data_IF_852442908700
#
_entry.id   IF_852442908700
#
_cell.length_a   1.000
_cell.length_b   1.000
_cell.length_c   1.000
_cell.angle_alpha   90.00
_cell.angle_beta   90.00
_cell.angle_gamma   90.00
#
_symmetry.space_group_name_H-M   'P 1'
#
loop_
_entity.id
_entity.type
_entity.pdbx_description
1 polymer ?
#
# COMPACT_ATOMS: atom_id res chain seq x y z
N UNK A 1 -0.29 32.18 14.87
CA UNK A 1 -0.67 31.50 16.08
C UNK A 1 -2.10 31.78 16.55
N UNK A 2 -2.56 32.87 16.87
CA UNK A 2 -3.74 33.23 17.17
C UNK A 2 -5.11 32.56 16.40
N UNK A 3 -5.10 32.65 14.64
CA UNK A 3 -6.41 31.72 13.99
C UNK A 3 -6.26 30.29 14.63
N UNK A 4 -5.37 29.73 15.03
CA UNK A 4 -5.15 28.12 14.69
C UNK A 4 -5.80 27.39 15.99
N UNK A 5 -5.02 28.60 17.30
CA UNK A 5 -5.97 28.66 18.61
C UNK A 5 -7.56 28.54 18.37
N UNK A 6 -7.62 29.67 17.92
CA UNK A 6 -9.65 29.63 18.09
C UNK A 6 -9.95 28.98 17.24
N UNK A 7 -9.78 28.46 15.97
CA UNK A 7 -10.47 27.13 15.47
C UNK A 7 -10.04 25.79 16.43
N UNK A 8 -9.21 25.26 17.04
CA UNK A 8 -8.94 24.59 17.76
C UNK A 8 -9.93 24.51 19.10
N UNK A 9 -9.78 25.69 19.89
CA UNK A 9 -10.59 25.78 20.75
C UNK A 9 -12.15 25.77 20.17
N UNK A 10 -12.75 26.31 19.19
CA UNK A 10 -14.09 26.17 18.86
C UNK A 10 -14.29 24.96 18.83
N UNK A 11 -13.35 23.57 17.86
CA UNK A 11 -13.60 21.96 17.98
C UNK A 11 -13.37 21.69 18.86
N UNK A 12 -12.78 22.11 20.12
CA UNK A 12 -12.53 21.53 21.83
C UNK A 12 -13.79 21.63 22.17
N UNK A 13 -14.35 22.95 22.47
CA UNK A 13 -15.36 23.26 23.16
C UNK A 13 -16.58 22.69 22.30
N UNK A 14 -16.91 22.51 21.37
CA UNK A 14 -18.06 22.00 20.35
C UNK A 14 -18.43 20.21 20.81
N UNK A 15 -17.14 19.41 20.73
CA UNK A 15 -16.48 18.44 21.02
C UNK A 15 -16.96 18.36 22.35
N UNK A 16 -16.69 19.03 23.32
CA UNK A 16 -17.06 18.57 24.92
C UNK A 16 -18.40 18.92 25.32
N UNK A 17 -18.65 19.85 24.54
CA UNK A 17 -20.54 20.07 24.45
C UNK A 17 -20.86 19.34 24.27
N UNK A 18 -20.63 17.85 23.24
CA UNK A 18 -21.65 16.94 22.82
C UNK A 18 -22.05 17.07 21.53
N UNK A 19 -21.36 18.03 20.63
CA UNK A 19 -22.01 18.13 19.43
C UNK A 19 -21.09 17.43 18.09
N UNK A 20 -22.27 16.04 17.83
CA UNK A 20 -21.30 15.09 17.12
C UNK A 20 -21.05 15.59 15.71
N UNK A 21 -21.89 16.52 15.33
CA UNK A 21 -21.66 17.14 14.18
C UNK A 21 -20.52 17.82 13.79
N UNK A 22 -19.12 18.32 14.78
CA UNK A 22 -18.64 18.89 14.31
C UNK A 22 -17.24 18.21 14.09
N UNK A 23 -16.85 18.35 12.83
CA UNK A 23 -16.03 17.28 12.08
C UNK A 23 -14.22 17.36 13.64
N UNK A 24 -13.41 16.15 13.22
CA UNK A 24 -12.72 16.39 14.07
C UNK A 24 -11.76 15.99 12.89
N UNK A 25 -10.89 16.62 11.79
CA UNK A 25 -9.81 16.16 11.30
C UNK A 25 -8.84 15.24 12.19
N UNK A 26 -8.35 13.86 11.02
CA UNK A 26 -7.57 13.24 11.68
C UNK A 26 -6.03 13.08 10.76
N UNK A 27 -5.27 13.10 11.66
CA UNK A 27 -3.74 12.47 11.49
C UNK A 27 -3.45 11.09 11.31
N UNK A 28 -2.86 10.55 10.75
CA UNK A 28 -2.13 9.16 11.56
C UNK A 28 -0.72 9.40 10.64
N UNK A 29 0.35 8.30 11.40
CA UNK A 29 1.34 8.23 10.81
C UNK A 29 1.68 6.47 10.72
N UNK A 30 1.88 5.81 9.51
CA UNK A 30 2.26 4.53 9.59
C UNK A 30 3.98 4.15 9.52
N UNK A 31 4.47 3.99 10.14
CA UNK A 31 6.14 3.34 9.69
C UNK A 31 6.18 2.26 8.91
N UNK A 32 7.60 1.77 9.04
CA UNK A 32 7.60 0.48 8.12
C UNK A 32 7.59 -0.64 9.37
N UNK A 33 7.71 -0.42 10.56
CA UNK A 33 7.78 -1.68 11.88
C UNK A 33 6.40 -1.35 11.97
N UNK A 34 5.21 -1.28 11.11
CA UNK A 34 3.95 -1.18 11.32
C UNK A 34 3.38 -3.06 11.16
N UNK A 35 3.91 -3.98 11.18
CA UNK A 35 3.65 -5.28 10.94
C UNK A 35 3.55 -6.02 12.19
N UNK A 36 2.32 -6.69 12.97
CA UNK A 36 1.88 -6.75 14.14
C UNK A 36 2.53 -8.35 14.33
N UNK A 37 3.19 -8.11 15.22
CA UNK A 37 3.92 -9.34 15.76
C UNK A 37 3.11 -10.67 16.10
N UNK A 38 3.04 -11.46 16.20
CA UNK A 38 2.35 -12.64 17.20
C UNK A 38 2.10 -12.48 18.39
N UNK A 39 3.53 -12.03 19.23
CA UNK A 39 2.66 -11.56 20.29
C UNK A 39 1.76 -10.64 21.07
N UNK A 40 1.56 -9.79 19.88
CA UNK A 40 0.46 -8.72 20.30
C UNK A 40 -1.08 -9.15 20.83
N UNK A 41 -0.94 -10.43 20.24
CA UNK A 41 -1.99 -11.37 20.56
C UNK A 41 -1.92 -12.19 21.91
N UNK A 42 -0.93 -11.82 22.27
CA UNK A 42 -0.73 -13.15 23.76
C UNK A 42 -0.59 -11.97 24.77
N UNK A 43 -1.06 -10.86 24.97
CA UNK A 43 -1.34 -9.53 25.75
C UNK A 43 -2.74 -8.89 25.84
N UNK A 44 -3.68 -9.74 24.71
CA UNK A 44 -4.89 -9.11 24.93
C UNK A 44 -5.89 -9.27 26.39
N UNK A 45 -5.44 -8.66 27.04
CA UNK A 45 -6.06 -8.65 28.65
C UNK A 45 -6.73 -7.25 28.41
N UNK A 46 -8.23 -7.56 28.90
CA UNK A 46 -8.86 -5.78 28.83
C UNK A 46 -7.97 -5.02 29.69
N UNK A 47 -7.97 -3.42 29.18
CA UNK A 47 -7.95 -2.89 29.79
C UNK A 47 -9.29 -1.96 30.77
N UNK A 48 -9.60 -2.31 31.36
CA UNK A 48 -11.07 -1.26 31.80
C UNK A 48 -11.41 -0.21 31.49
N UNK A 49 -10.36 0.32 31.86
CA UNK A 49 -10.03 2.18 31.69
C UNK A 49 -10.03 3.10 30.80
N UNK A 50 -9.90 1.75 29.75
CA UNK A 50 -9.41 2.90 28.20
C UNK A 50 -11.14 3.61 27.60
N UNK A 51 -10.84 4.77 27.68
CA UNK A 51 -12.23 5.50 26.91
C UNK A 51 -11.73 5.82 25.94
N UNK A 52 -12.71 5.34 25.17
CA UNK A 52 -12.87 5.65 23.60
C UNK A 52 -13.45 6.76 23.23
N UNK A 53 -13.13 7.90 23.67
CA UNK A 53 -13.98 9.28 23.63
C UNK A 53 -13.24 10.02 22.22
N UNK A 54 -13.97 10.88 21.55
CA UNK A 54 -13.84 11.22 19.93
C UNK A 54 -12.35 11.42 20.08
N UNK A 55 -11.36 12.35 20.73
CA UNK A 55 -10.35 13.22 20.64
C UNK A 55 -9.07 11.90 21.46
N UNK A 56 -9.50 10.56 21.50
CA UNK A 56 -8.99 9.18 21.81
C UNK A 56 -8.78 8.52 19.93
N UNK A 57 -9.37 8.99 18.92
CA UNK A 57 -8.79 9.05 17.89
C UNK A 57 -7.41 9.50 17.40
N UNK A 58 -7.00 10.96 18.13
CA UNK A 58 -5.34 11.65 18.10
C UNK A 58 -4.43 10.83 18.88
N UNK A 59 -4.41 10.22 19.45
CA UNK A 59 -4.01 9.49 20.36
C UNK A 59 -2.48 8.41 20.01
N UNK A 60 -1.34 8.67 19.99
CA UNK A 60 -0.22 8.16 18.96
C UNK A 60 -0.65 8.36 17.39
N UNK A 61 -1.37 9.23 16.96
CA UNK A 61 -1.57 9.46 15.65
C UNK A 61 0.15 9.87 15.22
N UNK A 62 0.96 10.30 15.49
CA UNK A 62 2.21 10.31 14.94
C UNK A 62 3.35 9.32 15.69
N UNK A 63 2.74 8.30 16.19
CA UNK A 63 3.91 7.36 16.17
C UNK A 63 4.21 6.42 15.31
N UNK A 64 4.77 5.84 15.36
CA UNK A 64 5.12 5.11 13.70
C UNK A 64 4.50 3.84 13.89
N UNK A 65 3.74 3.17 15.25
CA UNK A 65 3.67 2.05 15.72
C UNK A 65 2.11 1.91 15.43
N UNK A 66 1.92 1.00 14.54
CA UNK A 66 0.01 0.33 15.17
C UNK A 66 0.12 0.17 16.26
N UNK A 67 -0.58 0.67 17.13
CA UNK A 67 -1.14 -0.30 17.90
C UNK A 67 -2.45 -1.52 17.94
N UNK A 68 -2.33 -2.40 17.57
CA UNK A 68 -2.95 -3.77 17.18
C UNK A 68 -3.95 -3.99 18.46
N UNK A 69 -3.26 -3.61 19.65
CA UNK A 69 -4.23 -4.36 20.86
C UNK A 69 -5.36 -2.96 20.93
N UNK A 70 -5.03 -2.22 20.84
CA UNK A 70 -6.15 -0.91 20.67
C UNK A 70 -7.22 -0.91 19.98
N UNK A 71 -6.74 -1.11 18.97
CA UNK A 71 -7.80 -1.78 17.51
C UNK A 71 -8.62 -2.76 18.16
N UNK A 72 -8.24 -3.84 18.77
CA UNK A 72 -9.02 -5.00 18.99
C UNK A 72 -10.23 -5.18 19.95
N UNK A 73 -9.36 -3.99 21.05
CA UNK A 73 -10.55 -3.50 22.23
C UNK A 73 -11.49 -2.49 21.96
N UNK A 74 -11.22 -2.04 21.35
CA UNK A 74 -12.37 -1.15 20.16
C UNK A 74 -13.28 -2.00 19.62
N UNK A 75 -12.52 -2.62 18.71
CA UNK A 75 -13.40 -3.31 18.37
C UNK A 75 -14.50 -4.24 18.47
N UNK A 76 -13.59 -4.88 19.75
CA UNK A 76 -14.84 -5.86 20.91
C UNK A 76 -16.06 -4.95 21.69
N UNK A 77 -15.63 -4.02 21.76
CA UNK A 77 -16.55 -3.03 22.57
C UNK A 77 -17.31 -2.52 21.35
N UNK A 78 -17.16 -2.06 20.17
CA UNK A 78 -18.13 -1.85 19.25
C UNK A 78 -19.15 -3.29 18.44
N UNK A 79 -18.57 -3.92 18.83
CA UNK A 79 -19.83 -5.42 18.55
C UNK A 79 -20.47 -6.09 19.28
N UNK A 80 -19.65 -5.65 20.50
CA UNK A 80 -20.87 -6.13 22.04
C UNK A 80 -22.05 -5.26 21.66
N UNK A 81 -21.81 -3.49 21.54
CA UNK A 81 -22.79 -2.78 21.22
C UNK A 81 -23.56 -3.03 20.27
N UNK A 82 -23.17 -3.40 19.11
CA UNK A 82 -23.87 -3.54 18.42
C UNK A 82 -24.80 -4.70 18.17
N UNK A 83 -24.61 -5.31 19.16
CA UNK A 83 -25.30 -7.07 19.38
C UNK A 83 -26.19 -6.44 20.42
N UNK A 84 -26.03 -5.40 21.48
CA UNK A 84 -27.08 -5.18 22.01
C UNK A 84 -28.06 -3.77 21.30
N UNK A 85 -28.11 -3.16 20.25
CA UNK A 85 -28.66 -2.60 19.66
C UNK A 85 -29.60 -3.97 18.76
N UNK A 86 -29.00 -4.65 18.24
CA UNK A 86 -29.47 -6.14 17.61
C UNK A 86 -31.07 -6.12 18.56
N UNK A 87 -30.45 -6.43 19.97
CA UNK A 87 -31.34 -7.03 20.68
C UNK A 87 -32.57 -6.25 20.99
N UNK A 88 -32.26 -4.87 21.07
CA UNK A 88 -33.10 -3.68 21.70
C UNK A 88 -34.40 -3.33 20.14
N UNK A 89 -33.67 -3.51 19.00
CA UNK A 89 -34.08 -3.24 17.69
C UNK A 89 -35.37 -4.57 17.49
N UNK A 90 -34.75 -5.47 17.83
CA UNK A 90 -35.50 -6.62 16.86
C UNK A 90 -34.85 -6.70 15.48
N UNK A 91 -33.82 -6.35 15.16
CA UNK A 91 -33.22 -6.25 13.73
C UNK A 91 -31.78 -6.96 13.80
N UNK A 92 -32.09 -8.49 13.01
CA UNK A 92 -31.25 -9.22 13.05
C UNK A 92 -29.60 -8.66 12.12
N UNK A 93 -30.44 -7.99 11.00
CA UNK A 93 -29.83 -7.35 9.99
C UNK A 93 -29.19 -5.50 10.53
N UNK A 94 -29.40 -5.46 11.61
CA UNK A 94 -28.97 -3.81 11.89
C UNK A 94 -26.88 -4.36 11.91
N UNK A 95 -27.03 -3.05 11.36
CA UNK A 95 -25.32 -2.88 11.37
C UNK A 95 -24.99 -1.85 12.59
N UNK A 96 -24.03 -1.75 13.22
CA UNK A 96 -23.34 -0.43 14.02
C UNK A 96 -22.65 0.49 12.79
N UNK A 97 -23.20 1.83 12.75
CA UNK A 97 -22.53 2.24 11.09
C UNK A 97 -20.72 2.74 11.08
N UNK A 98 -19.89 2.80 12.99
CA UNK A 98 -18.80 2.72 12.92
C UNK A 98 -18.10 1.28 12.48
N UNK A 99 -19.10 0.78 12.55
CA UNK A 99 -18.26 -1.06 12.70
C UNK A 99 -18.76 -1.58 10.78
N UNK A 100 -20.05 -0.74 10.27
CA UNK A 100 -20.14 -1.17 8.75
C UNK A 100 -18.98 -0.52 8.31
N UNK A 101 -18.60 0.74 8.58
CA UNK A 101 -17.27 1.11 7.55
C UNK A 101 -16.49 0.82 7.76
N UNK A 102 -15.92 0.68 8.88
CA UNK A 102 -14.66 -1.02 9.50
C UNK A 102 -14.91 -1.94 8.36
N UNK A 103 -15.84 -3.02 8.42
CA UNK A 103 -16.06 -3.83 7.52
C UNK A 103 -16.11 -3.66 6.22
N UNK A 104 -16.59 -2.67 5.67
CA UNK A 104 -16.55 -1.96 4.70
C UNK A 104 -14.95 -1.57 3.79
N UNK A 105 -14.12 -0.80 4.52
CA UNK A 105 -12.48 -0.50 4.76
C UNK A 105 -12.01 -1.77 3.94
N UNK A 106 -11.97 -2.94 5.16
CA UNK A 106 -11.60 -4.26 5.18
C UNK A 106 -11.89 -4.80 3.85
N UNK A 107 -13.06 -5.32 3.42
CA UNK A 107 -13.63 -5.68 2.25
C UNK A 107 -13.34 -5.02 0.99
N UNK A 108 -12.89 -3.82 0.61
CA UNK A 108 -12.38 -2.88 0.14
C UNK A 108 -10.83 -2.50 -0.31
N UNK A 109 -9.58 -3.13 0.83
CA UNK A 109 -8.55 -2.61 0.61
C UNK A 109 -7.94 -4.55 0.98
N UNK A 110 -8.93 -5.42 1.02
CA UNK A 110 -8.30 -6.81 1.14
C UNK A 110 -9.04 -7.83 0.67
N UNK A 111 -8.74 -8.23 -0.41
CA UNK A 111 -9.15 -8.81 -1.80
C UNK A 111 -9.56 -10.15 -1.04
N UNK A 112 -10.55 -10.44 -1.27
CA UNK A 112 -10.92 -12.52 -0.40
C UNK A 112 -11.12 -11.93 0.83
N UNK A 113 -10.98 -11.08 1.94
CA UNK A 113 -11.18 -11.16 3.31
C UNK A 113 -12.65 -10.21 3.49
N UNK A 114 -13.06 -10.91 4.22
CA UNK A 114 -14.65 -10.43 4.07
C UNK A 114 -14.96 -10.79 6.29
N UNK A 115 -16.57 -10.46 6.82
CA UNK A 115 -16.30 -10.84 7.96
C UNK A 115 -15.37 -10.59 9.29
N UNK A 116 -15.19 -9.35 9.27
CA UNK A 116 -14.13 -9.20 10.44
C UNK A 116 -15.02 -9.39 11.57
N UNK A 117 -14.39 -10.38 13.12
CA UNK A 117 -14.88 -10.67 13.82
C UNK A 117 -14.18 -10.54 15.28
N UNK A 118 -14.84 -10.50 16.14
CA UNK A 118 -14.05 -11.24 17.66
C UNK A 118 -14.33 -12.06 18.42
N UNK A 119 -13.85 -13.29 18.41
CA UNK A 119 -14.29 -14.19 19.12
C UNK A 119 -13.44 -14.49 20.15
N UNK A 120 -14.07 -15.03 21.48
CA UNK A 120 -13.70 -14.75 23.23
C UNK A 120 -13.04 -15.95 23.45
N UNK A 121 -13.01 -17.39 22.71
CA UNK A 121 -12.44 -18.21 23.25
C UNK A 121 -12.09 -19.19 22.20
N UNK A 122 -10.77 -19.28 21.96
CA UNK A 122 -9.93 -18.06 22.15
C UNK A 122 -10.04 -17.08 21.93
N UNK A 123 -8.97 -16.05 22.84
CA UNK A 123 -9.34 -14.37 22.17
C UNK A 123 -8.90 -13.88 20.91
N UNK A 124 -9.54 -13.75 20.27
CA UNK A 124 -8.73 -14.04 18.81
C UNK A 124 -9.48 -13.06 17.65
N UNK A 125 -9.07 -12.29 16.33
CA UNK A 125 -9.40 -11.54 15.52
C UNK A 125 -9.58 -12.50 14.79
N UNK A 126 -11.04 -12.69 13.98
CA UNK A 126 -10.85 -13.59 13.11
C UNK A 126 -11.61 -12.99 11.38
N UNK A 127 -10.78 -13.16 10.22
CA UNK A 127 -11.95 -12.64 8.82
C UNK A 127 -12.19 -14.02 8.03
N UNK A 128 -12.98 -13.68 7.59
CA UNK A 128 -13.44 -15.15 5.99
C UNK A 128 -12.86 -14.56 5.46
N UNK A 129 -11.68 -15.65 4.71
CA UNK A 129 -11.18 -15.59 3.56
C UNK A 129 -11.49 -16.66 2.27
N UNK A 130 -11.67 -16.09 1.23
CA UNK A 130 -11.73 -16.87 -0.15
C UNK A 130 -10.98 -16.84 -1.00
N UNK A 131 -10.33 -17.92 -0.91
CA UNK A 131 -9.47 -19.16 -1.66
C UNK A 131 -9.73 -19.62 -3.10
N UNK A 132 -11.18 -19.80 -2.92
CA UNK A 132 -12.04 -20.56 -3.72
C UNK A 132 -12.44 -21.73 -2.50
N UNK A 133 -12.71 -21.29 -1.62
CA UNK A 133 -13.52 -22.15 -0.26
C UNK A 133 -13.24 -21.13 0.65
N UNK A 134 -14.24 -20.77 1.38
CA UNK A 134 -14.26 -19.86 2.61
C UNK A 134 -14.03 -20.15 3.73
N UNK A 135 -13.04 -20.18 4.25
CA UNK A 135 -12.67 -20.31 5.57
C UNK A 135 -12.33 -19.11 6.48
N UNK A 136 -12.17 -19.43 7.81
CA UNK A 136 -11.76 -18.57 8.67
C UNK A 136 -10.73 -18.24 9.43
N UNK A 137 -9.74 -16.96 9.61
CA UNK A 137 -8.20 -17.45 9.38
C UNK A 137 -8.44 -16.25 10.48
N UNK A 138 -7.41 -16.89 11.66
CA UNK A 138 -6.94 -15.61 12.80
C UNK A 138 -5.91 -15.15 12.16
N UNK A 139 -5.37 -13.76 12.55
CA UNK A 139 -4.47 -12.81 12.41
C UNK A 139 -3.19 -13.43 11.73
N UNK A 140 -3.11 -14.09 13.00
CA UNK A 140 -1.62 -15.17 12.99
C UNK A 140 -1.39 -16.23 11.07
N UNK A 141 -2.94 -16.66 11.32
CA UNK A 141 -2.81 -17.08 9.87
C UNK A 141 -2.77 -16.94 8.67
N UNK A 142 -2.81 -15.18 8.28
CA UNK A 142 -2.40 -14.48 7.37
C UNK A 142 -1.31 -14.13 6.75
N UNK A 143 -0.93 -14.13 5.58
CA UNK A 143 0.37 -13.64 5.04
C UNK A 143 0.65 -12.17 5.57
N UNK A 144 2.17 -12.12 5.91
CA UNK A 144 2.68 -10.47 6.20
C UNK A 144 1.79 -9.61 5.67
N UNK A 145 1.81 -9.44 4.20
CA UNK A 145 1.23 -8.25 3.53
C UNK A 145 -0.17 -8.33 3.98
N UNK A 146 -1.26 -9.26 3.97
CA UNK A 146 -2.52 -8.80 4.55
C UNK A 146 -2.41 -8.42 6.17
N UNK A 147 -1.84 -9.00 6.72
CA UNK A 147 -1.82 -8.66 8.27
C UNK A 147 -1.42 -7.55 8.76
N UNK A 148 -0.33 -6.49 7.90
CA UNK A 148 -0.02 -5.31 7.85
C UNK A 148 -1.13 -4.41 7.21
N UNK A 149 -1.73 -5.04 5.99
CA UNK A 149 -2.68 -4.22 5.21
C UNK A 149 -3.93 -3.84 6.21
N UNK A 150 -4.56 -5.19 7.17
CA UNK A 150 -5.52 -5.24 7.24
C UNK A 150 -4.90 -4.11 8.92
N UNK A 151 -4.01 -4.46 9.33
CA UNK A 151 -3.59 -3.90 11.13
C UNK A 151 -4.03 -1.90 10.48
N UNK A 152 -3.06 -1.66 9.03
CA UNK A 152 -3.32 -0.20 8.37
C UNK A 152 -4.44 0.44 8.59
N UNK A 153 -5.39 -0.42 7.95
CA UNK A 153 -6.66 -0.44 7.29
C UNK A 153 -7.48 -0.43 8.50
N UNK A 154 -7.60 -0.80 9.50
CA UNK A 154 -8.25 -1.41 10.81
C UNK A 154 -7.89 -0.17 11.51
N UNK A 155 -6.93 0.36 11.89
CA UNK A 155 -6.75 1.20 12.83
C UNK A 155 -7.17 2.79 12.15
N UNK A 156 -6.68 2.69 10.66
CA UNK A 156 -7.07 4.22 10.07
C UNK A 156 -9.01 4.34 10.03
N UNK A 157 -9.35 3.29 10.02
CA UNK A 157 -10.92 2.97 9.72
C UNK A 157 -11.59 3.32 11.18
N UNK A 158 -11.12 2.36 12.49
CA UNK A 158 -11.28 3.37 13.67
C UNK A 158 -10.99 4.19 14.17
N UNK A 159 -9.83 4.91 14.10
CA UNK A 159 -9.22 6.70 14.27
C UNK A 159 -10.68 7.28 13.21
N UNK A 160 -10.95 7.24 12.08
CA UNK A 160 -11.79 7.76 11.41
C UNK A 160 -13.38 8.04 11.93
N UNK A 161 -13.56 6.17 12.78
CA UNK A 161 -14.81 6.12 13.39
C UNK A 161 -15.16 6.56 14.33
N UNK A 162 -14.21 7.25 15.45
CA UNK A 162 -14.22 7.67 16.47
C UNK A 162 -13.81 8.86 16.65
N UNK A 163 -13.43 9.46 15.87
CA UNK A 163 -13.57 11.00 15.60
C UNK A 163 -14.81 11.43 15.20
N UNK A 164 -14.85 10.88 14.25
CA UNK A 164 -16.27 11.37 13.21
C UNK A 164 -17.54 9.98 12.96
N UNK A 165 -17.87 9.42 13.80
CA UNK A 165 -19.13 8.67 14.17
C UNK A 165 -20.02 8.67 12.58
N UNK A 166 -20.87 9.70 12.08
CA UNK A 166 -21.76 10.12 11.02
C UNK A 166 -20.72 10.00 9.76
N UNK A 167 -19.37 10.41 9.58
CA UNK A 167 -19.16 10.82 8.56
C UNK A 167 -17.56 10.22 8.28
N UNK A 168 -17.76 8.47 9.01
CA UNK A 168 -16.55 7.70 9.09
C UNK A 168 -15.61 7.69 7.81
N UNK A 169 -15.87 7.14 6.92
CA UNK A 169 -14.91 6.75 5.84
C UNK A 169 -14.65 7.74 4.93
N UNK A 170 -15.75 9.12 5.09
CA UNK A 170 -14.98 10.03 4.13
C UNK A 170 -14.84 11.51 4.86
N UNK A 171 -14.16 11.05 6.66
CA UNK A 171 -13.73 12.29 7.05
C UNK A 171 -12.80 12.70 6.51
N UNK A 172 -12.12 14.26 6.74
CA UNK A 172 -11.05 14.77 6.61
C UNK A 172 -10.42 14.12 7.16
N UNK A 173 -8.80 13.75 6.71
CA UNK A 173 -7.86 13.07 7.10
C UNK A 173 -6.25 13.71 6.30
N UNK A 174 -5.48 13.63 7.04
CA UNK A 174 -3.68 13.50 6.61
C UNK A 174 -3.38 12.06 7.18
N UNK A 175 -2.85 11.32 6.18
CA UNK A 175 -2.15 9.77 7.00
C UNK A 175 -0.60 10.15 5.67
N UNK A 176 0.00 9.65 6.30
CA UNK A 176 1.52 9.42 6.25
C UNK A 176 2.00 7.87 6.45
N UNK A 177 2.53 7.03 5.42
CA UNK A 177 2.66 5.95 4.76
C UNK A 177 4.06 5.79 4.86
N UNK A 178 4.92 5.18 5.25
CA UNK A 178 6.40 5.00 4.99
C UNK A 178 6.05 3.33 4.63
N UNK A 179 6.88 3.21 3.04
CA UNK A 179 6.72 2.26 2.63
C UNK A 179 5.64 1.24 2.31
N UNK A 180 4.71 1.71 1.66
CA UNK A 180 3.12 1.60 1.23
C UNK A 180 3.38 0.03 0.70
N UNK A 181 4.24 -0.46 0.28
CA UNK A 181 4.54 -1.69 -0.53
C UNK A 181 5.08 -2.41 0.40
N UNK A 182 5.58 -2.53 1.46
CA UNK A 182 6.21 -3.36 2.26
C UNK A 182 5.23 -4.53 2.38
N UNK A 183 6.14 -5.48 2.31
CA UNK A 183 5.20 -7.09 2.18
C UNK A 183 3.64 -7.36 0.94
N UNK A 184 3.62 -6.29 0.05
CA UNK A 184 2.55 -6.50 -0.58
C UNK A 184 2.67 -7.64 -1.45
N UNK A 185 2.22 -8.36 -2.34
CA UNK A 185 3.09 -9.46 -3.34
C UNK A 185 2.54 -7.74 -4.60
N UNK A 186 3.28 -8.18 -5.80
CA UNK A 186 3.40 -6.86 -6.69
C UNK A 186 1.97 -6.74 -7.04
N UNK A 187 0.74 -7.50 -7.82
CA UNK A 187 -0.19 -7.52 -7.62
C UNK A 187 -0.87 -6.26 -7.25
N UNK A 188 -1.11 -6.24 -5.57
CA UNK A 188 -1.30 -5.16 -4.26
C UNK A 188 -0.80 -4.00 -4.65
N UNK A 189 0.55 -4.01 -5.28
CA UNK A 189 1.54 -2.56 -5.74
C UNK A 189 0.81 -2.01 -6.36
N UNK A 190 0.15 -2.39 -7.73
CA UNK A 190 -0.44 -1.67 -8.50
C UNK A 190 -1.97 -1.49 -7.88
N UNK A 191 -2.20 -1.92 -7.33
CA UNK A 191 -3.71 -0.76 -6.55
C UNK A 191 -4.02 -0.31 -5.12
N UNK A 192 -2.71 -0.87 -4.36
CA UNK A 192 -2.99 -0.18 -2.94
C UNK A 192 -2.98 1.33 -3.30
N UNK A 193 -2.82 2.18 -3.76
CA UNK A 193 -3.21 3.45 -3.57
C UNK A 193 -4.40 3.96 -4.39
N UNK A 194 -4.65 3.48 -5.38
CA UNK A 194 -6.35 3.56 -5.84
C UNK A 194 -7.52 2.80 -4.72
N UNK A 195 -7.04 1.59 -3.89
CA UNK A 195 -7.73 1.16 -3.08
C UNK A 195 -8.11 2.17 -1.91
N UNK A 196 -7.09 2.88 -1.63
CA UNK A 196 -6.78 3.62 -0.55
C UNK A 196 -7.86 4.96 -0.58
N UNK A 197 -7.33 5.65 -1.82
CA UNK A 197 -8.31 6.81 -1.93
C UNK A 197 -9.94 6.44 -2.53
N UNK A 198 -9.96 5.11 -3.12
CA UNK A 198 -11.81 4.46 -2.55
C UNK A 198 -12.24 4.54 -1.85
N UNK A 199 -11.33 4.27 -0.76
CA UNK A 199 -11.99 3.56 0.47
C UNK A 199 -12.11 5.11 1.47
N UNK A 200 -10.93 5.84 1.51
CA UNK A 200 -10.95 6.81 2.20
C UNK A 200 -10.87 8.31 1.64
N UNK A 201 -12.21 8.55 0.57
CA UNK A 201 -12.23 9.97 -0.40
C UNK A 201 -11.64 11.24 -0.10
N UNK A 202 -12.00 11.32 1.23
CA UNK A 202 -11.28 12.82 1.73
C UNK A 202 -10.18 12.75 2.73
N UNK A 203 -9.01 11.68 2.10
CA UNK A 203 -8.18 11.64 2.82
C UNK A 203 -6.83 12.19 1.72
N UNK A 204 -6.16 12.89 2.39
CA UNK A 204 -4.41 13.21 1.63
C UNK A 204 -3.59 12.00 2.29
N UNK A 205 -3.23 11.33 1.43
CA UNK A 205 -1.95 10.46 1.54
C UNK A 205 -0.60 10.81 0.83
N UNK A 206 0.39 10.83 1.94
CA UNK A 206 1.67 11.44 1.35
C UNK A 206 2.11 10.11 2.14
N UNK A 207 2.96 9.33 0.90
CA UNK A 207 3.36 7.57 0.77
C UNK A 207 4.78 7.90 0.44
N UNK A 208 5.45 6.72 0.63
CA UNK A 208 6.56 6.96 0.30
C UNK A 208 6.60 5.13 -0.38
N UNK A 209 8.04 4.87 -1.30
CA UNK A 209 7.59 3.85 -1.84
C UNK A 209 8.79 3.46 -3.10
N UNK A 210 9.50 2.28 -2.78
CA UNK A 210 10.72 1.84 -3.60
C UNK A 210 9.92 0.64 -4.98
N UNK A 211 8.73 0.93 -4.60
CA UNK A 211 8.75 -0.46 -5.53
C UNK A 211 8.12 0.69 -6.92
N UNK A 212 8.42 0.00 -8.05
CA UNK A 212 8.19 0.55 -9.44
C UNK A 212 6.48 0.34 -9.62
N UNK A 213 5.86 -1.03 -9.31
CA UNK A 213 4.56 -1.01 -9.68
C UNK A 213 3.62 -0.05 -8.90
N UNK A 214 4.01 0.64 -7.91
CA UNK A 214 3.22 1.25 -7.04
C UNK A 214 3.40 2.65 -8.18
N UNK A 215 4.35 3.06 -8.10
CA UNK A 215 4.75 4.31 -9.37
C UNK A 215 3.89 4.03 -10.49
N UNK A 216 4.00 3.08 -11.25
CA UNK A 216 2.95 2.60 -12.28
C UNK A 216 1.73 3.02 -12.26
N UNK A 217 1.05 2.61 -10.46
CA UNK A 217 -0.26 3.19 -10.68
C UNK A 217 -1.03 4.20 -10.60
N UNK A 218 -0.12 5.43 -10.31
CA UNK A 218 -0.20 7.10 -10.34
C UNK A 218 0.01 8.46 -11.48
N UNK A 219 -0.09 8.87 -10.76
CA UNK A 219 0.04 10.22 -12.68
C UNK A 219 0.95 10.35 -11.61
N UNK A 220 2.18 11.02 -12.99
CA UNK A 220 3.44 11.76 -12.37
C UNK A 220 3.49 13.21 -11.82
N UNK A 221 2.30 13.48 -11.83
CA UNK A 221 1.88 14.96 -11.36
C UNK A 221 2.01 14.87 -9.10
N UNK A 222 1.77 13.68 -8.99
CA UNK A 222 1.54 12.98 -8.04
C UNK A 222 3.26 12.30 -7.18
N UNK A 223 4.17 12.66 -8.07
CA UNK A 223 5.20 11.50 -7.87
C UNK A 223 6.50 12.87 -7.77
N UNK A 224 6.79 12.78 -6.32
CA UNK A 224 8.37 13.11 -6.15
C UNK A 224 9.02 12.47 -5.76
N UNK A 225 10.46 12.39 -6.49
CA UNK A 225 11.19 11.69 -6.49
C UNK A 225 12.79 12.78 -5.17
N UNK A 226 13.09 11.95 -4.53
CA UNK A 226 14.29 12.55 -3.34
C UNK A 226 15.35 11.84 -3.94
N UNK A 227 16.31 12.42 -4.16
CA UNK A 227 17.75 12.15 -4.78
C UNK A 227 18.84 13.11 -3.68
N UNK A 228 19.90 12.46 -3.73
CA UNK A 228 20.82 13.03 -2.47
C UNK A 228 21.78 13.19 -3.64
N UNK A 229 22.02 14.72 -3.52
CA UNK A 229 23.42 15.15 -3.79
C UNK A 229 24.14 16.54 -3.60
N UNK A 230 25.44 16.17 -3.82
CA UNK A 230 26.06 17.01 -2.34
C UNK A 230 26.15 17.22 -1.21
N UNK A 231 25.58 16.03 -0.64
CA UNK A 231 24.87 15.99 0.90
C UNK A 231 23.79 16.24 1.16
N UNK A 232 23.04 17.25 0.57
CA UNK A 232 21.52 17.66 0.51
C UNK A 232 20.85 16.96 -0.16
N UNK A 233 19.24 16.51 0.28
CA UNK A 233 18.14 16.07 -0.36
C UNK A 233 17.13 17.46 -1.24
N UNK A 234 17.53 16.79 -2.80
CA UNK A 234 16.68 17.36 -3.60
C UNK A 234 15.22 16.85 -4.03
N UNK A 235 14.60 17.14 -3.40
CA UNK A 235 12.82 16.96 -4.62
C UNK A 235 12.67 17.61 -5.28
N UNK A 236 12.41 16.69 -6.55
CA UNK A 236 11.86 16.77 -7.94
C UNK A 236 10.71 16.59 -8.12
N UNK A 237 10.02 16.97 -8.94
CA UNK A 237 8.83 16.20 -10.19
C UNK A 237 9.71 15.89 -11.08
N UNK A 238 8.42 14.84 -11.42
CA UNK A 238 8.51 14.20 -12.49
C UNK A 238 7.63 13.87 -13.91
N UNK A 239 8.11 14.78 -14.81
CA UNK A 239 7.18 14.47 -15.87
C UNK A 239 6.83 13.22 -16.55
N UNK A 240 7.50 12.11 -15.76
CA UNK A 240 7.96 10.93 -16.97
C UNK A 240 6.71 10.11 -16.88
N UNK A 241 6.64 9.51 -17.84
CA UNK A 241 5.42 8.88 -18.11
C UNK A 241 5.44 7.34 -17.46
N UNK A 242 5.22 7.94 -15.87
CA UNK A 242 4.48 6.53 -15.23
C UNK A 242 3.42 6.01 -14.98
N UNK A 243 2.18 6.47 -15.16
CA UNK A 243 1.07 5.52 -15.40
C UNK A 243 0.87 5.28 -16.17
N UNK A 244 0.34 3.72 -15.80
CA UNK A 244 0.35 2.64 -16.70
C UNK A 244 1.64 2.32 -17.47
N UNK A 245 3.07 2.68 -17.31
CA UNK A 245 4.03 2.39 -17.88
C UNK A 245 4.57 0.67 -17.36
N UNK A 246 5.45 0.03 -18.06
CA UNK A 246 6.36 -0.89 -18.17
C UNK A 246 7.06 -0.43 -16.44
N UNK A 247 7.02 -1.40 -15.55
CA UNK A 247 7.90 -1.58 -14.37
C UNK A 247 9.37 -1.13 -14.70
N UNK A 248 9.81 -1.44 -15.92
CA UNK A 248 11.61 -1.33 -16.28
C UNK A 248 11.35 -0.11 -16.85
N UNK A 249 10.65 0.78 -17.30
CA UNK A 249 10.83 1.59 -18.05
C UNK A 249 10.72 2.62 -16.63
N UNK A 250 10.05 2.39 -15.51
CA UNK A 250 9.84 3.59 -14.54
C UNK A 250 11.27 3.33 -13.82
N UNK A 251 11.89 2.27 -13.81
CA UNK A 251 12.95 1.77 -13.22
C UNK A 251 14.22 2.29 -13.62
N UNK A 252 14.39 2.94 -14.84
CA UNK A 252 15.34 3.52 -15.65
C UNK A 252 15.38 4.75 -15.34
N UNK A 253 13.71 5.58 -15.69
CA UNK A 253 13.65 6.79 -16.10
C UNK A 253 13.02 7.56 -14.97
N UNK A 254 12.98 6.68 -13.50
CA UNK A 254 12.61 7.59 -12.64
C UNK A 254 12.52 7.09 -11.48
N UNK A 255 13.90 5.80 -11.39
CA UNK A 255 14.20 5.22 -10.16
C UNK A 255 16.30 5.32 -10.94
N UNK A 256 16.24 5.60 -11.75
CA UNK A 256 17.52 5.64 -12.36
C UNK A 256 18.22 4.29 -12.30
N UNK A 257 17.65 2.84 -12.29
CA UNK A 257 18.00 1.85 -12.00
C UNK A 257 17.83 1.47 -13.45
N UNK A 258 18.96 0.16 -14.07
CA UNK A 258 18.96 -0.61 -15.00
C UNK A 258 17.52 -1.70 -14.56
N UNK A 259 17.17 -2.07 -16.22
CA UNK A 259 15.86 -2.58 -16.14
C UNK A 259 16.31 -4.49 -16.34
N UNK A 260 17.76 -4.60 -16.34
CA UNK A 260 18.22 -5.99 -15.83
C UNK A 260 19.34 -5.76 -14.94
N UNK A 261 19.50 -6.74 -13.87
CA UNK A 261 20.91 -6.82 -13.00
C UNK A 261 22.20 -7.00 -13.85
N UNK A 262 23.04 -5.94 -13.51
CA UNK A 262 24.22 -6.38 -13.30
C UNK A 262 25.45 -7.56 -13.36
N UNK A 263 24.72 -9.00 -14.32
CA UNK A 263 25.26 -10.07 -14.19
C UNK A 263 26.10 -10.21 -15.58
N UNK A 264 26.56 -11.27 -15.41
CA UNK A 264 27.41 -11.71 -16.78
C UNK A 264 26.94 -12.03 -18.25
N UNK A 265 25.19 -12.31 -17.92
CA UNK A 265 24.36 -12.36 -19.21
C UNK A 265 24.12 -11.11 -19.37
N UNK A 266 24.24 -10.13 -18.72
CA UNK A 266 23.56 -8.90 -18.90
C UNK A 266 24.53 -7.89 -19.49
N UNK A 267 25.50 -8.57 -19.29
CA UNK A 267 26.94 -7.82 -20.00
C UNK A 267 27.47 -8.25 -21.06
N UNK A 268 27.47 -9.12 -21.40
CA UNK A 268 27.99 -9.85 -22.72
C UNK A 268 26.54 -9.28 -23.68
N UNK A 269 25.36 -9.51 -22.93
CA UNK A 269 23.87 -9.06 -24.09
C UNK A 269 24.71 -7.60 -24.54
N UNK A 270 24.96 -6.61 -23.40
CA UNK A 270 25.19 -5.55 -23.98
C UNK A 270 25.97 -5.30 -25.08
N UNK A 271 27.10 -6.02 -24.85
CA UNK A 271 28.59 -5.85 -25.78
C UNK A 271 28.07 -6.58 -26.93
N UNK A 272 27.11 -7.52 -27.43
CA UNK A 272 26.40 -7.83 -28.74
C UNK A 272 25.37 -6.82 -29.20
N UNK A 273 24.93 -6.51 -28.55
CA UNK A 273 24.08 -5.24 -28.99
C UNK A 273 24.90 -4.52 -29.48
N UNK A 274 26.22 -3.96 -28.98
CA UNK A 274 27.12 -3.01 -29.60
C UNK A 274 27.46 -3.49 -30.84
N UNK A 275 27.69 -4.38 -31.16
CA UNK A 275 28.25 -5.48 -31.97
C UNK A 275 26.84 -5.30 -33.23
N UNK A 276 25.94 -5.67 -32.95
CA UNK A 276 24.59 -5.39 -33.62
C UNK A 276 24.54 -3.47 -34.55
N UNK A 277 24.89 -2.94 -33.17
CA UNK A 277 24.60 -1.20 -33.72
C UNK A 277 26.07 -0.80 -34.75
N UNK A 278 27.25 -1.18 -34.86
CA UNK A 278 27.98 -1.24 -35.50
C UNK A 278 28.03 -1.43 -37.02
N UNK A 279 26.56 -2.61 -36.78
CA UNK A 279 26.76 -3.61 -37.95
C UNK A 279 27.53 -4.98 -38.14
N UNK A 280 27.86 -5.35 -37.15
CA UNK A 280 28.94 -6.47 -36.99
C UNK A 280 28.30 -7.33 -36.36
N UNK A 281 27.33 -7.13 -36.17
CA UNK A 281 26.25 -8.48 -35.40
C UNK A 281 26.48 -9.78 -36.12
N UNK A 282 27.31 -10.35 -37.20
CA UNK A 282 27.45 -11.73 -37.89
C UNK A 282 28.85 -11.65 -37.72
N UNK A 283 29.65 -10.91 -36.99
CA UNK A 283 30.84 -11.23 -37.16
C UNK A 283 31.15 -12.53 -36.38
N UNK A 284 32.42 -12.86 -35.94
CA UNK A 284 33.03 -14.20 -35.35
C UNK A 284 32.87 -13.34 -33.97
N UNK A 285 32.97 -12.68 -33.27
CA UNK A 285 32.93 -12.33 -32.38
C UNK A 285 31.64 -11.91 -31.93
N UNK A 286 30.70 -11.83 -32.57
CA UNK A 286 29.43 -11.56 -32.54
C UNK A 286 28.33 -13.22 -32.23
N UNK A 287 28.99 -13.72 -33.05
CA UNK A 287 28.65 -15.28 -32.96
C UNK A 287 28.96 -16.17 -32.28
N UNK A 288 30.54 -16.10 -31.41
CA UNK A 288 30.54 -16.35 -29.81
C UNK A 288 29.85 -15.91 -29.17
N UNK A 289 29.85 -14.66 -28.91
CA UNK A 289 28.59 -14.11 -27.90
C UNK A 289 27.60 -14.83 -27.89
N UNK A 290 26.84 -14.83 -28.95
CA UNK A 290 25.56 -15.51 -29.26
C UNK A 290 25.78 -17.13 -29.12
N UNK A 291 26.54 -17.65 -28.86
CA UNK A 291 26.48 -19.05 -28.38
C UNK A 291 26.80 -18.94 -27.03
N UNK A 292 27.46 -18.00 -26.22
CA UNK A 292 27.57 -17.73 -25.37
C UNK A 292 26.35 -17.24 -24.29
N UNK A 293 25.66 -16.48 -24.64
CA UNK A 293 24.36 -16.33 -24.42
C UNK A 293 22.96 -17.51 -24.55
N UNK A 294 23.31 -18.36 -25.52
CA UNK A 294 22.67 -19.42 -25.44
C UNK A 294 23.13 -20.29 -24.55
N UNK A 295 24.05 -20.64 -24.20
CA UNK A 295 24.25 -21.51 -22.85
C UNK A 295 23.82 -20.87 -21.89
N UNK A 296 24.29 -19.59 -21.61
CA UNK A 296 23.27 -18.75 -20.50
C UNK A 296 21.62 -18.93 -20.16
N UNK A 297 20.96 -18.67 -21.18
CA UNK A 297 20.03 -18.42 -21.50
C UNK A 297 18.81 -18.14 -22.54
N UNK A 298 18.98 -19.31 -23.62
CA UNK A 298 19.08 -18.92 -24.78
C UNK A 298 17.26 -18.81 -25.03
N UNK A 299 16.60 -18.80 -24.44
CA UNK A 299 15.56 -18.68 -24.85
C UNK A 299 14.73 -17.17 -24.26
N UNK A 300 15.84 -16.41 -23.68
CA UNK A 300 15.67 -14.77 -23.16
C UNK A 300 15.02 -14.32 -24.92
N UNK A 301 13.73 -13.41 -24.89
CA UNK A 301 13.07 -12.72 -26.00
C UNK A 301 14.12 -11.92 -26.53
N UNK A 302 14.93 -11.11 -26.02
CA UNK A 302 16.13 -10.27 -26.68
C UNK A 302 16.90 -11.02 -27.56
N UNK A 303 17.38 -12.35 -27.32
CA UNK A 303 17.80 -13.10 -28.81
C UNK A 303 17.26 -13.29 -30.06
N UNK A 304 16.10 -13.31 -29.44
CA UNK A 304 15.08 -13.34 -30.72
C UNK A 304 14.77 -11.58 -31.49
N UNK A 305 14.50 -10.62 -30.59
CA UNK A 305 14.93 -8.99 -30.57
C UNK A 305 16.14 -9.16 -31.78
N UNK A 306 16.78 -8.87 -30.90
CA UNK A 306 18.76 -9.08 -31.46
C UNK A 306 18.43 -9.44 -33.08
N UNK A 307 18.46 -10.61 -33.30
CA UNK A 307 18.15 -11.43 -34.65
C UNK A 307 16.83 -10.99 -35.49
N UNK A 308 16.02 -10.05 -35.10
CA UNK A 308 15.06 -9.53 -36.48
C UNK A 308 15.98 -7.94 -36.46
N UNK A 309 16.54 -7.28 -35.31
CA UNK A 309 16.99 -6.20 -35.85
C UNK A 309 18.18 -6.46 -36.71
N UNK A 310 19.18 -7.51 -36.67
CA UNK A 310 20.31 -7.66 -37.52
C UNK A 310 19.73 -8.17 -38.87
N UNK A 311 18.07 -8.51 -38.94
CA UNK A 311 17.57 -8.80 -40.34
C UNK A 311 17.24 -7.26 -40.74
N UNK A 312 16.76 -6.53 -40.01
CA UNK A 312 15.87 -5.31 -40.51
C UNK A 312 17.21 -4.76 -41.11
N UNK A 313 18.81 -4.42 -40.31
CA UNK A 313 20.20 -3.81 -41.00
C UNK A 313 20.33 -4.43 -41.86
N UNK A 314 20.28 -5.79 -42.33
CA UNK A 314 20.92 -6.14 -43.48
C UNK A 314 19.89 -5.52 -44.98
N UNK A 315 18.52 -5.72 -44.67
CA UNK A 315 17.60 -5.41 -45.55
C UNK A 315 17.82 -3.78 -45.92
N UNK A 316 18.42 -2.98 -44.49
CA UNK A 316 18.85 -1.40 -44.64
C UNK A 316 19.71 -1.28 -45.23
N UNK A 317 21.11 -1.46 -45.02
CA UNK A 317 22.11 -1.24 -45.16
C UNK A 317 23.23 -2.63 -46.30
N UNK A 318 22.28 -3.45 -46.65
CA UNK A 318 23.33 -4.82 -47.31
C UNK A 318 22.83 -4.14 -48.96
N UNK A 319 21.64 -3.61 -49.49
CA UNK A 319 21.29 -2.84 -50.62
C UNK A 319 22.75 -1.67 -51.11
N UNK A 320 23.59 -1.44 -50.70
CA UNK A 320 24.61 -0.92 -51.03
C UNK A 320 26.07 -1.47 -51.61
N UNK A 321 26.33 -2.91 -51.84
CA UNK A 321 27.00 -3.43 -52.46
C UNK A 321 26.73 -4.26 -53.91
#
# INVERSE_FOLDING_TARGET
>A
MNKLNTFLDTIINQVQNGHLETSIPVIAYYGNDRAVSSSAQQQLQKNPHQNFNRFGALEGSLEAITHFRTVFEWFTIQENEELREIKKRQDWHYQLPVLKAVRQSIRQMLPGCSNPRTESKPSQFLVDFDSGKRESLALDQLSDGYRTTLALVMDLARRMAQANPQNTLASEAIVLIDEVDLHLHPLWQQHVLVDLMRTFPNTQFIVTTHSPQVLTSIKPEHIIHLRRSGGEIIAETTDSYSYGAKSGKVLTRIMGVDERPPNEFSRLLNEYYELIEKNLGESDKALKLRQQLNELSGDDPELISAKMEIRRRRALYGSQK
#
